data_IF_631550652517
#
_entry.id   IF_631550652517
#
_cell.length_a   1.000
_cell.length_b   1.000
_cell.length_c   1.000
_cell.angle_alpha   90.00
_cell.angle_beta   90.00
_cell.angle_gamma   90.00
#
_symmetry.space_group_name_H-M   'P 1'
#
loop_
_entity.id
_entity.type
_entity.pdbx_description
1 polymer ?
#
# COMPACT_ATOMS: atom_id res chain seq x y z
N UNK A 1 -36.19 7.67 -26.92
CA UNK A 1 -35.31 8.21 -28.15
C UNK A 1 -34.02 7.28 -27.96
N UNK A 2 -34.10 6.97 -29.47
CA UNK A 2 -32.82 6.11 -29.84
C UNK A 2 -31.55 6.78 -29.92
N UNK A 3 -30.30 6.50 -29.37
CA UNK A 3 -29.40 7.85 -29.20
C UNK A 3 -28.67 7.28 -30.67
N UNK A 4 -28.12 8.13 -31.39
CA UNK A 4 -27.11 8.11 -32.70
C UNK A 4 -25.89 8.17 -32.16
N UNK A 5 -24.71 7.73 -33.26
CA UNK A 5 -23.42 7.93 -32.91
C UNK A 5 -23.15 9.18 -32.61
N UNK A 6 -23.99 10.33 -33.61
CA UNK A 6 -23.60 11.98 -33.78
C UNK A 6 -23.80 12.51 -32.34
N UNK A 7 -25.03 11.61 -31.66
CA UNK A 7 -25.34 12.31 -30.38
C UNK A 7 -24.64 11.70 -29.21
N UNK A 8 -24.38 11.19 -28.87
CA UNK A 8 -23.25 10.16 -28.49
C UNK A 8 -21.92 10.89 -28.23
N UNK A 9 -21.19 11.26 -29.74
CA UNK A 9 -19.97 11.92 -29.61
C UNK A 9 -20.62 13.55 -29.32
N UNK A 10 -21.62 14.63 -29.38
CA UNK A 10 -22.17 15.51 -28.99
C UNK A 10 -22.19 15.77 -27.25
N UNK A 11 -22.54 14.41 -26.37
CA UNK A 11 -22.25 14.45 -25.04
C UNK A 11 -21.49 13.87 -24.47
N UNK A 12 -20.19 13.21 -25.38
CA UNK A 12 -19.06 12.93 -24.73
C UNK A 12 -18.37 14.52 -25.07
N UNK A 13 -18.18 15.15 -26.13
CA UNK A 13 -17.50 16.43 -26.11
C UNK A 13 -18.15 17.37 -25.04
N UNK A 14 -19.46 17.46 -24.56
CA UNK A 14 -19.83 18.07 -23.93
C UNK A 14 -19.02 17.73 -23.02
N UNK A 15 -19.06 16.76 -21.94
CA UNK A 15 -18.46 16.12 -20.73
C UNK A 15 -16.68 16.30 -20.56
N UNK A 16 -16.41 15.81 -22.14
CA UNK A 16 -14.96 15.91 -22.23
C UNK A 16 -14.39 17.91 -22.05
N UNK A 17 -15.65 18.69 -22.01
CA UNK A 17 -15.28 20.61 -21.95
C UNK A 17 -14.13 20.99 -20.77
N UNK A 18 -14.16 19.61 -19.80
CA UNK A 18 -12.84 20.63 -18.60
C UNK A 18 -11.54 19.94 -18.84
N UNK A 19 -11.39 19.52 -20.15
CA UNK A 19 -9.62 18.64 -20.33
C UNK A 19 -9.47 19.49 -21.39
N UNK A 20 -7.67 19.14 -21.46
CA UNK A 20 -7.11 19.95 -22.71
C UNK A 20 -7.05 19.87 -24.25
N UNK A 21 -7.33 20.42 -24.82
CA UNK A 21 -7.98 19.84 -26.61
C UNK A 21 -7.53 18.90 -27.21
N UNK A 22 -6.04 18.44 -26.74
CA UNK A 22 -5.06 17.32 -27.36
C UNK A 22 -5.97 16.05 -26.41
N UNK A 23 -6.57 16.24 -25.21
CA UNK A 23 -6.57 15.04 -24.49
C UNK A 23 -7.58 14.58 -25.20
N UNK A 24 -8.80 15.94 -25.10
CA UNK A 24 -10.24 15.59 -25.89
C UNK A 24 -9.89 14.82 -27.33
N UNK A 25 -9.13 14.96 -28.10
CA UNK A 25 -9.15 14.75 -29.47
C UNK A 25 -8.76 13.19 -29.10
N UNK A 26 -8.15 12.91 -28.65
CA UNK A 26 -7.38 11.57 -27.95
C UNK A 26 -8.63 10.67 -27.77
N UNK A 27 -8.96 11.20 -26.57
CA UNK A 27 -10.52 10.02 -26.44
C UNK A 27 -11.45 10.06 -27.28
N UNK A 28 -11.62 11.18 -27.74
CA UNK A 28 -12.64 11.05 -29.08
C UNK A 28 -12.26 10.12 -30.14
N UNK A 29 -10.68 10.03 -30.39
CA UNK A 29 -10.39 9.19 -31.58
C UNK A 29 -10.64 7.15 -30.68
N UNK A 30 -9.94 7.35 -29.30
CA UNK A 30 -10.03 5.98 -29.11
C UNK A 30 -12.18 5.57 -29.09
N UNK A 31 -12.83 6.24 -28.67
CA UNK A 31 -14.35 5.69 -28.99
C UNK A 31 -14.52 5.57 -30.71
N UNK A 32 -13.94 6.38 -31.54
CA UNK A 32 -14.03 6.60 -32.96
C UNK A 32 -13.98 4.86 -33.45
N UNK A 33 -12.51 4.44 -32.69
CA UNK A 33 -11.77 3.18 -33.07
C UNK A 33 -12.58 1.69 -32.45
N UNK A 34 -13.29 2.28 -31.19
CA UNK A 34 -14.25 1.36 -30.93
C UNK A 34 -15.77 1.13 -31.75
N UNK A 35 -15.89 2.11 -32.03
CA UNK A 35 -17.05 2.42 -33.25
C UNK A 35 -17.01 1.70 -34.07
N UNK A 36 -15.84 2.23 -34.71
CA UNK A 36 -15.35 1.24 -36.28
C UNK A 36 -15.35 -0.06 -36.11
N UNK A 37 -14.67 -0.86 -35.15
CA UNK A 37 -14.47 -2.41 -34.70
C UNK A 37 -15.35 -2.54 -34.41
N UNK A 38 -16.48 -2.62 -33.78
CA UNK A 38 -18.00 -3.09 -34.02
C UNK A 38 -18.44 -3.19 -34.37
N UNK A 39 -18.73 -2.16 -35.30
CA UNK A 39 -19.33 -1.66 -36.72
C UNK A 39 -18.93 -2.83 -37.92
N UNK A 40 -17.86 -2.90 -37.45
CA UNK A 40 -16.50 -4.13 -38.95
C UNK A 40 -17.36 -5.49 -38.00
N UNK A 41 -18.09 -5.26 -36.99
CA UNK A 41 -18.46 -7.00 -36.10
C UNK A 41 -19.60 -6.89 -36.62
N UNK A 42 -20.50 -5.99 -37.67
CA UNK A 42 -22.37 -6.30 -37.94
C UNK A 42 -22.71 -5.54 -37.10
N UNK A 43 -22.49 -5.08 -35.44
CA UNK A 43 -23.30 -4.50 -34.89
C UNK A 43 -24.20 -3.14 -35.21
N UNK A 44 -25.07 -3.17 -34.62
CA UNK A 44 -25.88 -1.72 -34.90
C UNK A 44 -25.24 -0.68 -33.63
N UNK A 45 -25.42 0.45 -34.22
CA UNK A 45 -24.93 1.74 -33.42
C UNK A 45 -25.75 1.55 -31.76
N UNK A 46 -27.04 1.59 -31.59
CA UNK A 46 -27.71 1.39 -30.34
C UNK A 46 -26.69 0.42 -29.80
N UNK A 47 -26.50 -1.01 -30.24
CA UNK A 47 -25.76 -1.96 -29.23
C UNK A 47 -24.17 -1.45 -28.67
N UNK A 48 -23.63 -1.03 -29.46
CA UNK A 48 -22.63 -0.27 -28.97
C UNK A 48 -22.78 0.61 -28.33
N UNK A 49 -23.45 1.89 -28.14
CA UNK A 49 -23.71 2.60 -27.28
C UNK A 49 -24.51 1.95 -25.79
N UNK A 50 -25.15 0.71 -25.75
CA UNK A 50 -25.47 0.36 -24.72
C UNK A 50 -24.51 -0.49 -24.04
N UNK A 51 -23.52 -0.85 -25.08
CA UNK A 51 -22.00 -1.91 -24.50
C UNK A 51 -21.55 -1.19 -23.73
N UNK A 52 -21.08 0.13 -24.13
CA UNK A 52 -20.24 1.54 -23.37
C UNK A 52 -21.17 1.77 -22.23
N UNK A 53 -21.94 1.31 -21.59
CA UNK A 53 -22.88 1.74 -20.48
C UNK A 53 -22.90 3.52 -20.81
N UNK A 54 -23.53 4.20 -21.04
CA UNK A 54 -23.75 5.33 -21.67
C UNK A 54 -25.29 5.31 -20.93
N UNK A 55 -25.23 6.08 -19.46
CA UNK A 55 -26.91 6.44 -19.02
C UNK A 55 -26.87 7.78 -19.31
N UNK A 56 -28.37 8.13 -20.23
CA UNK A 56 -28.53 9.25 -20.79
C UNK A 56 -28.55 10.29 -19.20
N UNK A 57 -28.10 10.89 -19.34
CA UNK A 57 -28.32 11.93 -17.98
C UNK A 57 -29.27 13.39 -18.56
N UNK A 58 -30.27 13.71 -17.58
CA UNK A 58 -30.99 15.19 -18.30
C UNK A 58 -29.67 15.92 -17.99
N UNK A 59 -30.00 17.19 -18.79
CA UNK A 59 -28.44 17.92 -18.67
C UNK A 59 -29.06 19.15 -17.47
N UNK A 60 -29.98 19.03 -16.35
CA UNK A 60 -30.08 19.87 -15.59
C UNK A 60 -29.72 20.05 -14.42
N UNK A 61 -28.73 19.18 -13.96
CA UNK A 61 -28.26 18.87 -13.01
C UNK A 61 -26.93 18.45 -12.44
N UNK A 62 -26.19 19.17 -12.40
CA UNK A 62 -24.57 18.79 -11.86
C UNK A 62 -24.47 20.14 -11.06
N UNK A 63 -24.36 19.78 -9.61
CA UNK A 63 -24.06 20.65 -8.28
C UNK A 63 -22.72 20.14 -8.12
N UNK A 64 -22.18 21.41 -7.78
CA UNK A 64 -20.94 21.53 -7.67
C UNK A 64 -19.41 20.89 -7.82
N UNK A 65 -18.78 21.25 -8.95
CA UNK A 65 -17.66 21.68 -9.31
C UNK A 65 -16.87 21.03 -7.97
N UNK A 66 -16.28 20.24 -7.27
CA UNK A 66 -15.51 19.75 -6.36
C UNK A 66 -13.81 20.26 -7.34
N UNK A 67 -13.09 21.43 -6.43
CA UNK A 67 -11.71 22.16 -7.16
C UNK A 67 -11.12 20.38 -7.40
N UNK A 68 -10.85 20.00 -8.58
CA UNK A 68 -9.91 19.35 -9.10
C UNK A 68 -8.43 19.98 -9.14
N UNK A 69 -7.93 20.22 -8.30
CA UNK A 69 -6.54 20.79 -7.94
C UNK A 69 -6.23 20.26 -9.68
N UNK A 70 -5.35 21.12 -10.54
CA UNK A 70 -5.38 20.70 -12.12
C UNK A 70 -4.10 19.80 -11.53
N UNK A 71 -4.06 18.22 -12.24
CA UNK A 71 -2.76 17.56 -12.94
C UNK A 71 -2.42 18.50 -13.72
N UNK A 72 -0.91 18.56 -13.37
CA UNK A 72 0.07 19.09 -14.81
C UNK A 72 -0.45 18.01 -15.69
N UNK A 73 -0.29 18.55 -17.34
CA UNK A 73 -1.08 17.77 -18.17
C UNK A 73 -0.01 16.74 -18.39
N UNK A 74 0.33 15.56 -18.20
CA UNK A 74 0.72 14.19 -18.55
C UNK A 74 1.37 14.53 -20.20
N UNK A 75 2.24 15.37 -20.24
CA UNK A 75 3.57 15.13 -21.50
C UNK A 75 3.88 13.95 -21.47
N UNK A 76 3.77 13.30 -22.65
CA UNK A 76 3.95 11.57 -23.55
C UNK A 76 5.37 11.57 -22.84
N UNK A 77 5.87 9.92 -22.50
CA UNK A 77 6.83 9.78 -22.34
C UNK A 77 7.69 9.60 -20.82
N UNK A 78 8.42 8.49 -20.16
CA UNK A 78 8.97 8.86 -18.81
C UNK A 78 8.99 9.07 -17.48
N UNK A 79 7.76 10.44 -17.72
CA UNK A 79 7.64 11.41 -16.60
C UNK A 79 6.80 10.70 -15.65
N UNK A 80 5.80 9.91 -15.76
CA UNK A 80 4.38 9.93 -14.94
C UNK A 80 5.11 8.54 -14.76
N UNK A 81 6.11 8.05 -15.28
CA UNK A 81 6.80 6.67 -14.78
C UNK A 81 7.56 7.17 -13.96
N UNK A 82 8.56 8.00 -14.40
CA UNK A 82 9.45 8.42 -13.27
C UNK A 82 8.87 9.29 -11.63
N UNK A 83 7.73 9.80 -11.62
CA UNK A 83 7.00 10.32 -10.91
C UNK A 83 6.62 8.85 -10.33
N UNK A 84 5.88 7.71 -10.66
CA UNK A 84 5.66 6.89 -10.12
C UNK A 84 6.69 6.29 -9.45
N UNK A 85 7.79 5.65 -9.94
CA UNK A 85 8.99 5.75 -9.41
C UNK A 85 9.81 6.29 -8.15
N UNK A 86 9.96 7.68 -8.75
CA UNK A 86 9.75 8.30 -7.31
C UNK A 86 8.78 8.32 -6.13
N UNK A 87 7.95 8.70 -6.33
CA UNK A 87 6.53 8.26 -5.53
C UNK A 87 6.77 6.70 -4.46
N UNK A 88 6.93 5.63 -5.56
CA UNK A 88 7.14 4.62 -4.76
C UNK A 88 8.91 4.43 -4.11
N UNK A 89 9.95 4.91 -4.46
CA UNK A 89 10.60 5.30 -3.77
C UNK A 89 11.08 6.17 -2.74
N UNK A 90 9.82 7.01 -2.76
CA UNK A 90 9.77 7.89 -1.44
C UNK A 90 9.20 7.22 -0.07
N UNK A 91 7.83 6.45 -1.15
CA UNK A 91 7.46 5.46 0.41
C UNK A 91 8.23 4.39 0.77
N UNK A 92 8.98 3.80 -0.22
CA UNK A 92 10.25 2.89 0.47
C UNK A 92 11.23 3.98 1.48
N UNK A 93 11.46 4.32 1.40
CA UNK A 93 12.35 5.26 2.22
C UNK A 93 12.12 5.89 3.24
N UNK A 94 10.76 6.54 2.84
CA UNK A 94 10.05 6.62 4.18
C UNK A 94 9.76 6.31 5.10
N UNK A 95 9.12 5.64 4.40
CA UNK A 95 7.79 4.96 5.35
C UNK A 95 8.10 3.09 5.61
N UNK A 96 9.20 2.57 4.79
CA UNK A 96 10.16 1.34 5.22
C UNK A 96 11.41 1.31 6.01
N UNK A 97 12.09 2.50 5.87
CA UNK A 97 13.20 2.74 6.80
C UNK A 97 12.85 2.97 8.09
N UNK A 98 11.46 3.67 8.79
CA UNK A 98 10.91 3.60 10.09
C UNK A 98 10.38 2.19 10.63
N UNK A 99 10.04 1.33 10.04
CA UNK A 99 9.38 -0.07 9.86
C UNK A 99 10.42 -0.50 10.27
N UNK A 100 11.62 -0.96 9.07
CA UNK A 100 12.53 -1.72 9.46
C UNK A 100 13.42 -1.59 10.53
N UNK A 101 13.93 -0.41 10.77
CA UNK A 101 14.32 0.17 12.04
C UNK A 101 13.82 -0.55 13.37
N UNK A 102 12.15 -0.10 13.11
CA UNK A 102 11.70 -0.66 14.51
C UNK A 102 11.56 -2.35 14.76
N UNK A 103 11.49 -2.55 13.47
CA UNK A 103 11.41 -4.31 13.67
C UNK A 103 12.58 -4.69 13.83
N UNK A 104 13.49 -4.44 12.94
CA UNK A 104 15.01 -4.93 13.52
C UNK A 104 15.19 -4.59 15.05
N UNK A 105 14.94 -3.45 15.54
CA UNK A 105 15.13 -2.87 17.23
C UNK A 105 14.46 -4.95 17.94
N UNK A 106 13.18 -4.48 17.65
CA UNK A 106 12.49 -5.73 18.58
C UNK A 106 12.85 -6.85 17.84
N UNK A 107 13.09 -7.48 16.77
CA UNK A 107 13.79 -8.35 16.94
C UNK A 107 15.04 -8.84 17.49
N UNK A 108 15.84 -7.60 17.70
CA UNK A 108 17.01 -7.65 18.77
C UNK A 108 17.00 -8.58 20.16
N UNK A 109 16.29 -7.14 20.48
CA UNK A 109 15.58 -7.34 21.80
C UNK A 109 14.87 -8.99 21.97
N UNK A 110 14.41 -9.41 21.33
CA UNK A 110 13.75 -10.36 21.43
C UNK A 110 14.67 -11.53 21.42
N UNK A 111 15.54 -11.51 19.97
CA UNK A 111 16.50 -12.49 20.36
C UNK A 111 17.71 -12.63 21.57
N UNK A 112 17.29 -11.27 22.15
CA UNK A 112 18.92 -11.34 23.31
C UNK A 112 18.03 -11.82 24.74
N UNK A 113 16.82 -11.14 24.57
CA UNK A 113 15.86 -11.96 25.68
C UNK A 113 15.62 -13.54 25.86
N UNK A 114 15.69 -14.15 24.31
CA UNK A 114 15.86 -15.39 24.22
C UNK A 114 16.64 -16.00 24.67
N UNK A 115 18.24 -15.37 24.22
CA UNK A 115 19.60 -16.06 24.03
C UNK A 115 20.18 -16.26 26.41
N UNK A 116 19.45 -14.70 27.04
CA UNK A 116 19.15 -15.04 28.20
C UNK A 116 18.72 -15.76 28.86
N UNK A 117 17.72 -15.59 28.50
CA UNK A 117 16.25 -16.52 29.01
C UNK A 117 17.04 -18.32 29.45
N UNK A 118 18.02 -18.68 28.29
CA UNK A 118 18.46 -19.78 28.21
C UNK A 118 19.61 -19.88 28.43
N UNK A 119 20.41 -18.44 29.37
CA UNK A 119 21.79 -18.55 29.89
C UNK A 119 22.36 -20.00 30.68
N UNK A 120 21.38 -20.03 31.46
CA UNK A 120 21.55 -21.21 32.54
C UNK A 120 21.84 -22.83 32.17
N UNK A 121 21.04 -23.05 30.99
CA UNK A 121 21.52 -23.77 30.28
C UNK A 121 22.93 -24.39 29.78
N UNK A 122 22.80 -23.39 28.70
CA UNK A 122 23.70 -22.86 28.18
C UNK A 122 25.33 -23.00 28.96
N UNK A 123 25.39 -22.40 30.16
CA UNK A 123 26.65 -22.19 30.97
C UNK A 123 27.00 -24.05 31.65
N UNK A 124 25.91 -24.71 31.43
CA UNK A 124 25.86 -25.61 32.28
C UNK A 124 26.23 -27.00 31.11
N UNK A 125 25.83 -26.78 30.28
CA UNK A 125 26.16 -27.43 28.74
C UNK A 125 27.50 -27.48 28.82
N UNK A 126 27.73 -25.97 28.02
CA UNK A 126 29.20 -25.23 27.76
C UNK A 126 30.27 -25.15 28.75
N UNK A 127 30.50 -24.96 30.14
CA UNK A 127 31.48 -24.48 30.47
C UNK A 127 32.29 -25.99 31.78
N UNK A 128 31.02 -26.75 31.39
CA UNK A 128 31.19 -28.09 32.84
C UNK A 128 31.06 -27.13 34.33
N UNK A 129 31.52 -28.20 35.13
CA UNK A 129 31.16 -27.65 36.33
C UNK A 129 32.64 -27.28 37.09
N UNK A 130 32.50 -25.76 37.61
CA UNK A 130 33.59 -25.26 37.80
C UNK A 130 34.51 -25.90 39.16
N UNK A 131 35.73 -26.32 39.01
CA UNK A 131 36.36 -26.58 40.42
C UNK A 131 36.05 -26.34 42.03
N UNK A 132 35.62 -24.95 41.90
CA UNK A 132 35.51 -24.70 43.73
C UNK A 132 33.83 -23.72 43.44
N UNK A 133 33.53 -24.31 44.85
CA UNK A 133 32.24 -24.22 45.29
C UNK A 133 32.02 -22.50 44.86
N UNK A 134 32.90 -21.93 45.12
CA UNK A 134 32.86 -20.10 45.36
C UNK A 134 32.43 -19.66 43.77
N UNK A 135 32.49 -20.68 42.91
CA UNK A 135 33.06 -20.19 41.38
C UNK A 135 31.24 -20.99 40.77
N UNK A 136 31.32 -21.88 41.47
CA UNK A 136 30.16 -22.86 40.59
C UNK A 136 28.00 -21.67 41.82
N UNK A 137 29.03 -21.18 42.84
CA UNK A 137 27.67 -20.51 43.17
C UNK A 137 27.44 -19.19 42.54
N UNK A 138 28.46 -18.48 42.27
CA UNK A 138 28.98 -17.21 41.61
C UNK A 138 28.06 -17.36 39.92
N UNK A 139 28.21 -18.60 39.38
CA UNK A 139 28.03 -18.76 37.99
C UNK A 139 26.69 -19.45 38.08
N UNK A 140 25.98 -19.77 39.05
CA UNK A 140 24.55 -20.36 38.76
C UNK A 140 23.94 -18.59 39.33
N UNK A 141 24.55 -18.26 39.86
CA UNK A 141 23.66 -16.63 40.54
C UNK A 141 23.17 -15.98 39.30
N UNK A 142 24.25 -15.62 38.79
CA UNK A 142 24.27 -14.61 37.54
C UNK A 142 23.92 -14.97 36.70
N UNK A 143 23.69 -16.34 35.94
CA UNK A 143 22.83 -17.20 34.85
C UNK A 143 21.40 -17.04 35.81
N UNK A 144 20.66 -17.38 36.31
CA UNK A 144 19.48 -17.18 37.43
C UNK A 144 18.90 -15.95 37.38
N UNK A 145 20.16 -14.87 37.26
CA UNK A 145 19.73 -13.69 37.38
C UNK A 145 19.72 -13.16 36.10
N UNK A 146 20.12 -13.74 35.00
CA UNK A 146 20.43 -13.58 33.49
C UNK A 146 19.11 -13.76 32.99
N UNK A 147 18.90 -15.33 33.34
CA UNK A 147 18.01 -15.88 32.90
C UNK A 147 16.21 -15.10 33.35
N UNK A 148 15.90 -15.20 34.60
CA UNK A 148 14.67 -13.94 34.78
C UNK A 148 15.10 -12.82 33.83
N UNK A 149 16.17 -12.02 33.99
CA UNK A 149 15.86 -11.23 32.84
C UNK A 149 15.35 -11.10 31.66
N UNK A 150 15.82 -12.39 30.80
CA UNK A 150 15.77 -12.63 29.93
C UNK A 150 14.09 -13.02 29.85
N UNK A 151 13.08 -13.99 30.75
CA UNK A 151 12.04 -13.88 31.24
C UNK A 151 11.19 -12.52 30.94
N UNK A 152 11.47 -11.68 32.12
CA UNK A 152 10.86 -10.44 31.85
C UNK A 152 11.03 -10.18 30.53
N UNK A 153 12.15 -9.60 30.05
CA UNK A 153 12.56 -9.12 28.72
C UNK A 153 11.83 -9.10 27.81
N UNK A 154 11.35 -10.60 27.49
CA UNK A 154 10.46 -11.81 26.70
C UNK A 154 9.06 -11.57 26.47
N UNK A 155 8.39 -11.16 28.11
CA UNK A 155 7.31 -10.95 28.21
C UNK A 155 6.82 -9.27 27.60
N UNK A 156 8.24 -8.54 28.01
CA UNK A 156 7.66 -7.06 27.00
C UNK A 156 7.86 -7.11 25.88
N UNK A 157 8.63 -7.89 25.66
CA UNK A 157 8.75 -7.93 23.48
C UNK A 157 7.19 -8.77 22.90
N UNK A 158 6.94 -9.63 23.76
CA UNK A 158 5.99 -10.20 23.46
C UNK A 158 4.40 -9.37 22.83
N UNK A 159 4.54 -8.25 24.09
CA UNK A 159 3.28 -7.24 24.22
C UNK A 159 3.70 -6.55 23.31
N UNK A 160 5.17 -6.00 22.82
CA UNK A 160 5.71 -4.81 22.12
C UNK A 160 5.54 -5.41 20.53
N UNK A 161 5.89 -6.62 20.46
CA UNK A 161 5.40 -7.39 18.96
C UNK A 161 4.15 -7.29 18.31
N UNK A 162 3.12 -7.61 19.87
CA UNK A 162 1.76 -8.03 19.27
C UNK A 162 1.28 -6.53 18.98
N UNK A 163 1.58 -5.19 19.79
CA UNK A 163 1.22 -4.13 19.41
C UNK A 163 1.83 -3.48 17.62
N UNK A 164 3.47 -3.82 17.94
CA UNK A 164 3.82 -3.51 16.49
C UNK A 164 2.82 -3.84 15.37
N UNK A 165 2.71 -5.31 15.30
CA UNK A 165 2.02 -5.66 14.29
C UNK A 165 0.58 -5.62 14.28
N UNK A 166 -0.21 -5.02 15.24
CA UNK A 166 -1.26 -4.35 15.35
C UNK A 166 -1.65 -2.83 14.80
N UNK A 167 -0.52 -1.85 14.31
CA UNK A 167 -0.01 -1.03 14.02
C UNK A 167 -0.09 -0.91 12.60
N UNK A 168 0.81 -2.23 12.35
CA UNK A 168 1.26 -2.22 11.02
C UNK A 168 -0.08 -2.56 9.96
N UNK A 169 -1.43 -3.14 10.47
CA UNK A 169 -2.66 -3.97 10.12
C UNK A 169 -3.20 -2.70 10.25
N UNK A 170 -3.10 -1.71 10.86
CA UNK A 170 -3.75 -0.61 11.10
C UNK A 170 -3.63 0.46 9.79
N UNK A 171 -2.07 0.58 9.50
CA UNK A 171 -1.29 1.62 8.81
C UNK A 171 -1.84 0.81 7.63
N UNK A 172 -1.72 -0.39 6.83
CA UNK A 172 -1.96 -0.75 5.78
C UNK A 172 -3.59 -0.86 5.43
N UNK A 173 -4.69 -1.25 6.03
CA UNK A 173 -5.89 -0.97 6.76
C UNK A 173 -6.34 0.50 6.10
N UNK A 174 -5.67 1.80 6.67
CA UNK A 174 -5.91 2.94 6.56
C UNK A 174 -5.34 3.90 4.94
N UNK A 175 -4.25 2.81 4.63
CA UNK A 175 -3.74 3.15 2.98
C UNK A 175 -5.13 2.26 2.03
N UNK A 176 -5.49 0.93 2.53
CA UNK A 176 -6.30 0.75 1.31
C UNK A 176 -7.57 1.65 1.44
N UNK A 177 -8.10 2.06 2.46
CA UNK A 177 -9.39 3.04 2.61
C UNK A 177 -9.24 3.97 1.61
N UNK A 178 -7.70 4.81 1.74
CA UNK A 178 -7.98 6.05 0.77
C UNK A 178 -7.62 6.00 -0.43
N UNK A 179 -7.08 4.78 -0.82
CA UNK A 179 -7.19 3.85 -2.39
C UNK A 179 -8.94 3.92 -2.73
N UNK A 180 -9.39 3.09 -1.74
CA UNK A 180 -10.84 3.01 -2.26
C UNK A 180 -11.77 4.15 -2.30
N UNK A 181 -11.25 5.47 -1.19
CA UNK A 181 -12.45 6.15 -1.24
C UNK A 181 -13.53 6.50 -0.16
N UNK A 182 -13.44 5.52 0.84
CA UNK A 182 -14.33 5.21 1.77
C UNK A 182 -13.74 5.98 2.97
#
# INVERSE_FOLDING_TARGET
>A
MLMSKADFFLQLRTRLRGLPPEEQENILGVYEDLFRQAEAGGKSEEEIIRSLGFIPVPVEQSPRAHNHRPYPPAGGGLRPFAAACALLLFNLIFALAPFVAIASLLFSFSLVAVLFAFSLVWVIIGTGIPPTLEVLLLEVFATMTLSGIGVLLGAAMWKLNIAFWSLVKRYIALNLRLVRGD
#
